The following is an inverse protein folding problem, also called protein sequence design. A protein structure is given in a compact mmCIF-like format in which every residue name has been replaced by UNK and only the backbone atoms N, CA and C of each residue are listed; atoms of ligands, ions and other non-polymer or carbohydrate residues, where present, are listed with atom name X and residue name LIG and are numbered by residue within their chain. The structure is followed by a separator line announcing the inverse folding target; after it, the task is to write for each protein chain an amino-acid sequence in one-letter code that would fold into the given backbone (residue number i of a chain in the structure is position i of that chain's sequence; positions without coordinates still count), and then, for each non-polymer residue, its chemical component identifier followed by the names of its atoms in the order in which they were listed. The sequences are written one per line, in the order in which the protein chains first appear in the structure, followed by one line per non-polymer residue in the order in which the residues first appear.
data_IF_684694962194
#
_entry.id   IF_684694962194
#
_cell.length_a   1.000
_cell.length_b   1.000
_cell.length_c   1.000
_cell.angle_alpha   90.00
_cell.angle_beta   90.00
_cell.angle_gamma   90.00
#
_symmetry.space_group_name_H-M   'P 1'
#
loop_
_entity.id
_entity.type
_entity.pdbx_description
1 polymer ?
#
# COMPACT_ATOMS: atom_id res chain seq x y z
N UNK A 1 -12.20 -9.11 -2.86
CA UNK A 1 -11.63 -7.39 -3.36
C UNK A 1 -10.31 -7.18 -3.73
N UNK A 2 -10.30 -6.22 -4.24
CA UNK A 2 -8.86 -6.25 -4.69
C UNK A 2 -8.13 -4.92 -3.97
N UNK A 3 -6.97 -5.11 -3.49
CA UNK A 3 -6.43 -4.39 -2.38
C UNK A 3 -4.79 -4.30 -3.08
N UNK A 4 -4.22 -3.14 -2.99
CA UNK A 4 -2.93 -2.53 -3.47
C UNK A 4 -1.96 -2.50 -2.18
N UNK A 5 -1.01 -2.86 -1.55
CA UNK A 5 -0.20 -2.46 -0.48
C UNK A 5 1.21 -2.20 -1.19
N UNK A 6 1.54 -0.83 -0.49
CA UNK A 6 2.49 -0.29 -1.03
C UNK A 6 3.72 -0.77 -0.26
N UNK A 7 4.97 -1.12 -0.72
CA UNK A 7 6.13 -1.67 0.37
C UNK A 7 6.27 -3.40 0.26
N UNK A 8 7.37 -3.86 0.07
CA UNK A 8 7.30 -5.25 0.05
C UNK A 8 8.65 -5.34 1.16
N UNK A 9 8.32 -4.53 2.67
CA UNK A 9 9.15 -5.17 3.65
C UNK A 9 8.63 -6.38 4.29
N UNK A 10 9.01 -6.44 5.21
CA UNK A 10 8.35 -7.78 6.28
C UNK A 10 7.13 -7.71 6.57
N UNK A 11 6.32 -6.08 6.93
CA UNK A 11 5.40 -6.23 7.53
C UNK A 11 4.69 -6.18 6.68
N UNK A 12 4.92 -5.77 5.11
CA UNK A 12 3.86 -5.27 4.49
C UNK A 12 3.49 -7.10 3.30
N UNK A 13 4.56 -7.57 3.66
CA UNK A 13 4.35 -8.65 2.72
C UNK A 13 3.63 -10.02 3.85
N UNK A 14 3.65 -9.54 5.62
CA UNK A 14 2.80 -10.21 6.21
C UNK A 14 1.04 -9.89 6.18
N UNK A 15 1.02 -8.47 6.12
CA UNK A 15 -0.45 -7.83 5.61
C UNK A 15 -0.34 -8.51 4.57
N UNK A 16 -0.57 -8.26 3.42
CA UNK A 16 -0.68 -8.92 2.30
C UNK A 16 -0.74 -10.58 2.18
N UNK A 17 0.04 -11.11 2.84
CA UNK A 17 -0.51 -12.64 3.26
C UNK A 17 -1.71 -12.85 3.54
N UNK A 18 -2.37 -11.99 5.15
CA UNK A 18 -3.37 -12.12 5.40
C UNK A 18 -4.72 -12.00 4.69
N UNK A 19 -4.52 -10.94 4.24
CA UNK A 19 -5.55 -10.21 3.67
C UNK A 19 -5.61 -11.57 2.29
N UNK A 20 -5.01 -11.92 1.51
CA UNK A 20 -5.12 -12.86 0.48
C UNK A 20 -5.56 -14.25 0.84
N UNK A 21 -5.42 -14.38 2.29
CA UNK A 21 -5.82 -16.07 2.86
C UNK A 21 -7.31 -15.66 3.28
N UNK A 22 -7.68 -14.31 3.30
CA UNK A 22 -9.30 -13.94 3.33
C UNK A 22 -9.73 -13.72 2.23
N UNK A 23 -9.24 -14.04 0.87
CA UNK A 23 -9.88 -14.27 0.05
C UNK A 23 -9.67 -12.88 -1.16
N UNK A 24 -9.16 -12.03 -0.55
CA UNK A 24 -8.59 -10.68 -1.70
C UNK A 24 -7.83 -11.18 -2.78
N UNK A 25 -7.45 -10.81 -3.80
CA UNK A 25 -6.60 -9.95 -4.38
C UNK A 25 -5.49 -8.80 -3.97
N UNK A 26 -4.28 -9.30 -4.07
CA UNK A 26 -3.53 -8.67 -3.16
C UNK A 26 -2.68 -8.11 -4.27
N UNK A 27 -2.24 -7.17 -4.19
CA UNK A 27 -1.06 -6.78 -5.34
C UNK A 27 0.24 -5.54 -4.54
N UNK A 28 1.26 -5.91 -4.32
CA UNK A 28 2.14 -4.98 -3.46
C UNK A 28 2.99 -4.54 -4.70
N UNK A 29 3.09 -3.05 -4.52
CA UNK A 29 3.93 -2.34 -4.86
C UNK A 29 5.22 -1.67 -3.98
N UNK A 30 6.65 -1.33 -5.34
CA UNK A 30 7.40 -0.77 -5.07
C UNK A 30 8.24 -0.41 -6.39
N UNK A 31 8.57 0.47 -5.73
CA UNK A 31 9.81 1.26 -6.89
C UNK A 31 10.85 0.32 -7.04
N UNK A 32 11.37 -0.39 -6.10
CA UNK A 32 12.68 -1.37 -6.59
C UNK A 32 12.73 -2.13 -7.45
N UNK A 33 12.98 -2.04 -8.83
CA UNK A 33 12.49 -2.53 -10.34
C UNK A 33 13.25 -3.78 -9.88
N UNK A 34 14.61 -3.72 -9.48
CA UNK A 34 15.20 -5.12 -9.47
C UNK A 34 14.75 -5.74 -8.26
N UNK A 35 14.01 -5.24 -7.48
CA UNK A 35 13.43 -6.55 -6.00
C UNK A 35 12.68 -7.04 -6.65
N UNK A 36 11.81 -5.90 -7.40
CA UNK A 36 10.11 -6.89 -8.18
C UNK A 36 10.72 -7.83 -9.18
N UNK A 37 11.71 -7.82 -10.27
CA UNK A 37 12.20 -8.83 -10.76
C UNK A 37 12.41 -9.95 -10.51
N UNK A 38 13.29 -9.76 -9.39
CA UNK A 38 13.69 -11.08 -8.23
C UNK A 38 12.86 -11.80 -8.01
N UNK A 39 12.04 -11.06 -7.39
CA UNK A 39 10.63 -11.67 -7.06
C UNK A 39 10.17 -12.18 -7.73
N UNK A 40 9.38 -11.51 -8.99
CA UNK A 40 8.94 -12.64 -10.44
C UNK A 40 9.36 -13.77 -10.55
N UNK A 41 10.78 -13.59 -10.17
CA UNK A 41 11.57 -14.86 -11.30
C UNK A 41 11.84 -16.00 -9.36
N UNK A 42 11.44 -15.60 -8.98
CA UNK A 42 11.68 -16.93 -7.47
C UNK A 42 12.80 -16.56 -6.56
N UNK A 43 13.61 -15.56 -6.81
CA UNK A 43 13.99 -15.53 -6.52
C UNK A 43 14.47 -14.72 -4.93
N UNK A 44 14.06 -14.77 -3.67
CA UNK A 44 13.77 -14.44 -2.83
C UNK A 44 14.91 -14.23 -1.49
N UNK A 45 14.68 -12.90 -1.27
CA UNK A 45 15.95 -12.58 0.05
C UNK A 45 14.95 -13.36 0.87
N UNK A 46 15.89 -13.33 2.70
CA UNK A 46 15.52 -14.05 3.28
C UNK A 46 14.20 -13.62 3.66
N UNK A 47 13.76 -12.39 4.26
CA UNK A 47 12.25 -11.93 4.57
C UNK A 47 11.13 -12.40 3.44
N UNK A 48 11.50 -12.15 2.15
CA UNK A 48 10.39 -12.33 1.18
C UNK A 48 10.17 -13.85 1.04
N UNK A 49 11.61 -14.83 1.29
CA UNK A 49 11.15 -16.34 1.21
C UNK A 49 10.38 -16.79 2.31
N UNK A 50 10.18 -16.38 3.87
CA UNK A 50 9.75 -16.67 4.56
C UNK A 50 8.15 -16.50 4.60
N UNK A 51 7.90 -15.42 3.98
CA UNK A 51 6.48 -14.93 3.75
C UNK A 51 5.59 -15.65 2.36
N UNK A 52 6.76 -15.74 1.23
CA UNK A 52 6.02 -15.54 -0.12
C UNK A 52 6.06 -17.02 -0.49
N UNK A 53 7.20 -17.88 -0.27
CA UNK A 53 7.83 -19.41 -0.04
C UNK A 53 6.27 -20.10 0.61
N UNK A 54 5.95 -19.48 1.62
CA UNK A 54 5.28 -20.52 2.65
C UNK A 54 3.52 -20.31 2.54
N UNK A 55 3.30 -19.16 1.69
CA UNK A 55 1.95 -19.04 0.81
C UNK A 55 1.49 -19.81 -0.47
N UNK A 56 0.28 -20.77 0.12
CA UNK A 56 0.08 -21.30 -1.40
C UNK A 56 -0.86 -20.45 -1.66
N UNK A 57 -1.00 -18.75 -1.67
CA UNK A 57 -2.21 -18.09 -2.44
C UNK A 57 -1.44 -17.53 -4.19
N UNK A 58 -2.19 -17.77 -4.85
CA UNK A 58 -1.76 -17.59 -6.53
C UNK A 58 -2.20 -16.39 -6.33
N UNK A 59 -3.18 -15.48 -5.59
CA UNK A 59 -3.69 -14.43 -5.45
C UNK A 59 -2.65 -13.08 -5.00
N UNK A 60 -1.66 -12.92 -4.95
CA UNK A 60 -0.61 -12.80 -4.75
C UNK A 60 0.53 -11.81 -5.83
N UNK A 61 0.44 -10.70 -6.11
CA UNK A 61 1.30 -9.92 -7.42
C UNK A 61 1.94 -8.90 -6.61
N UNK A 62 3.21 -8.52 -7.65
CA UNK A 62 3.64 -8.01 -7.29
C UNK A 62 4.03 -6.75 -8.58
N UNK A 63 4.31 -5.42 -8.45
CA UNK A 63 4.44 -4.02 -9.60
C UNK A 63 5.30 -3.09 -9.17
N UNK A 64 5.85 -2.89 -10.06
CA UNK A 64 6.62 -1.43 -9.77
C UNK A 64 5.56 -0.06 -10.88
N UNK A 65 4.91 -0.56 -11.05
CA UNK A 65 3.82 0.38 -11.88
C UNK A 65 2.37 0.59 -10.55
N UNK A 66 2.95 1.62 -9.89
CA UNK A 66 1.92 2.02 -9.45
C UNK A 66 0.23 2.43 -9.97
N UNK A 67 0.24 2.80 -11.43
CA UNK A 67 -0.82 3.28 -11.81
C UNK A 67 -1.73 1.74 -12.54
N UNK A 68 -0.85 0.67 -12.81
CA UNK A 68 -1.62 -0.41 -13.18
C UNK A 68 -2.82 -0.83 -11.44
N UNK A 69 -1.21 -1.43 -10.51
CA UNK A 69 -1.74 -1.50 -9.20
C UNK A 69 -3.21 -0.67 -8.67
N UNK A 70 -3.39 0.46 -8.72
CA UNK A 70 -3.98 1.03 -8.41
C UNK A 70 -5.40 1.37 -9.20
N UNK A 71 -5.52 0.82 -10.72
CA UNK A 71 -6.55 0.67 -11.23
C UNK A 71 -7.38 -0.59 -10.65
N UNK A 72 -8.87 0.12 -10.50
CA UNK A 72 -9.95 -0.68 -9.85
C UNK A 72 -9.85 -1.38 -8.42
N UNK A 73 -8.56 -0.86 -7.82
CA UNK A 73 -8.44 -1.15 -6.58
C UNK A 73 -9.28 -0.67 -5.64
N UNK A 74 -10.01 -1.66 -4.88
CA UNK A 74 -10.68 -0.60 -3.75
C UNK A 74 -10.42 -0.17 -2.39
N UNK A 75 -9.34 -0.95 -2.06
CA UNK A 75 -8.43 -0.41 -0.44
C UNK A 75 -6.90 -0.53 -0.82
N UNK A 76 -6.18 1.10 -0.08
CA UNK A 76 -4.98 0.71 -0.93
C UNK A 76 -4.34 0.75 0.85
N UNK A 77 -3.01 0.06 1.02
CA UNK A 77 -2.32 0.50 2.27
C UNK A 77 -1.32 1.24 2.15
N UNK A 78 -1.28 2.49 2.31
CA UNK A 78 -0.28 3.28 2.52
C UNK A 78 1.13 3.10 2.86
N UNK A 79 2.36 3.40 3.01
CA UNK A 79 3.27 3.09 3.56
C UNK A 79 4.50 4.44 3.84
N UNK A 80 4.97 4.45 5.28
CA UNK A 80 5.61 5.56 5.24
C UNK A 80 7.13 5.03 5.24
N UNK A 81 7.29 3.45 4.68
CA UNK A 81 8.83 3.01 4.27
C UNK A 81 9.42 3.08 5.43
N UNK A 82 10.26 2.43 5.42
CA UNK A 82 11.40 2.56 6.72
C UNK A 82 12.26 3.55 7.25
N UNK A 83 12.28 4.04 7.99
CA UNK A 83 12.88 5.32 8.35
C UNK A 83 13.06 5.46 10.39
N UNK A 84 14.24 5.71 10.88
CA UNK A 84 13.78 6.12 12.24
C UNK A 84 14.06 7.60 12.50
N UNK A 85 13.83 8.37 11.13
CA UNK A 85 13.78 9.81 11.83
C UNK A 85 12.12 9.96 11.20
N UNK A 86 11.15 10.38 12.62
CA UNK A 86 9.88 10.59 12.36
C UNK A 86 9.56 11.82 11.15
N UNK A 87 10.66 12.97 10.73
CA UNK A 87 10.31 13.87 10.09
C UNK A 87 10.48 13.06 8.32
N UNK A 88 11.51 12.07 8.26
CA UNK A 88 11.07 11.71 6.65
C UNK A 88 10.44 10.12 7.33
N UNK A 89 9.23 9.88 7.84
CA UNK A 89 8.39 8.85 8.11
C UNK A 89 7.25 9.47 7.58
N UNK A 90 6.70 11.24 8.05
CA UNK A 90 6.03 11.66 7.55
C UNK A 90 6.27 12.24 6.41
N UNK A 91 7.16 12.37 5.74
CA UNK A 91 7.58 13.02 4.52
C UNK A 91 7.15 11.54 3.42
N UNK A 92 7.52 10.12 3.59
CA UNK A 92 7.41 9.09 2.73
C UNK A 92 6.18 9.03 2.65
N UNK A 93 5.32 9.33 3.96
CA UNK A 93 3.59 8.80 4.10
C UNK A 93 2.85 9.58 3.18
N UNK A 94 3.05 10.79 3.44
CA UNK A 94 2.52 11.87 2.45
C UNK A 94 3.22 11.45 0.79
N UNK A 95 4.27 11.25 0.40
CA UNK A 95 4.51 10.57 -0.94
C UNK A 95 3.93 9.74 -1.27
N UNK A 96 3.60 9.02 -0.25
CA UNK A 96 3.01 7.59 -1.00
C UNK A 96 1.27 8.25 -0.88
N UNK A 97 0.24 8.88 -0.05
CA UNK A 97 -0.72 9.48 -0.47
C UNK A 97 -0.93 10.17 -1.99
N UNK A 98 0.03 11.11 -1.47
CA UNK A 98 0.50 12.11 -3.60
C UNK A 98 0.45 10.94 -4.53
N UNK A 99 1.10 9.87 -4.42
CA UNK A 99 0.96 8.50 -5.29
C UNK A 99 -0.54 8.20 -5.61
N UNK A 100 -1.03 7.90 -4.37
CA UNK A 100 -2.71 7.31 -4.57
C UNK A 100 -3.17 8.50 -5.28
N UNK A 101 -3.77 9.45 -4.57
CA UNK A 101 -4.38 10.71 -5.25
C UNK A 101 -3.97 10.80 -6.70
N UNK A 102 -2.57 10.67 -7.01
CA UNK A 102 -2.51 10.85 -8.62
C UNK A 102 -2.78 9.78 -9.58
N UNK A 103 -3.25 8.78 -8.98
CA UNK A 103 -3.52 7.56 -9.70
C UNK A 103 -4.41 6.83 -9.33
N UNK A 104 -5.20 7.09 -8.20
CA UNK A 104 -6.51 6.37 -8.21
C UNK A 104 -8.01 6.35 -9.24
N UNK A 105 -8.39 5.34 -9.08
CA UNK A 105 -9.53 5.31 -10.27
C UNK A 105 -11.09 5.46 -9.90
N UNK A 106 -11.51 4.80 -9.33
CA UNK A 106 -12.65 5.36 -8.34
C UNK A 106 -12.37 5.51 -6.65
N UNK A 107 -13.64 5.17 -5.94
CA UNK A 107 -13.61 5.67 -4.34
C UNK A 107 -12.67 4.53 -3.80
N UNK A 108 -12.39 4.84 -2.82
CA UNK A 108 -11.01 4.13 -2.54
C UNK A 108 -10.90 3.97 -0.90
N UNK A 109 -10.78 3.16 -0.05
CA UNK A 109 -10.27 2.98 1.12
C UNK A 109 -8.72 3.09 1.19
N UNK A 110 -8.28 4.08 2.46
CA UNK A 110 -6.98 4.23 2.35
C UNK A 110 -6.54 3.99 3.53
N UNK A 111 -5.79 2.95 3.50
CA UNK A 111 -5.35 2.20 5.03
C UNK A 111 -4.01 2.65 6.02
N UNK A 112 -4.04 3.62 6.84
CA UNK A 112 -3.00 3.64 7.31
C UNK A 112 -2.68 2.98 8.69
N UNK A 113 -1.36 2.09 8.76
CA UNK A 113 -1.50 1.12 9.72
C UNK A 113 -1.06 1.75 11.50
N UNK A 114 -0.32 2.96 11.26
CA UNK A 114 0.00 3.56 12.21
C UNK A 114 -1.28 3.78 13.27
N UNK A 115 -0.52 4.50 14.19
CA UNK A 115 -1.16 5.01 15.28
C UNK A 115 -2.54 5.62 15.01
N UNK A 116 -4.12 6.32 15.23
CA UNK A 116 -4.47 7.31 14.54
C UNK A 116 -4.04 8.62 15.06
N UNK A 117 -3.43 9.67 14.64
CA UNK A 117 -3.53 10.87 15.23
C UNK A 117 -4.21 11.68 14.07
N UNK A 118 -5.06 13.15 14.72
CA UNK A 118 -5.53 13.95 14.06
C UNK A 118 -4.80 14.71 12.92
N UNK A 119 -3.33 14.99 13.04
CA UNK A 119 -3.04 15.72 12.24
C UNK A 119 -2.55 14.91 11.21
N UNK A 120 -1.96 13.60 11.66
CA UNK A 120 -2.01 12.32 10.18
C UNK A 120 -2.40 12.30 9.18
N UNK A 121 -3.99 12.06 9.73
CA UNK A 121 -5.42 11.75 9.15
C UNK A 121 -5.55 13.11 7.83
N UNK A 122 -5.78 14.66 8.68
CA UNK A 122 -5.79 15.39 8.08
C UNK A 122 -4.68 15.42 6.95
N UNK A 123 -3.13 15.61 7.41
CA UNK A 123 -2.29 15.47 5.97
C UNK A 123 -2.78 14.33 5.10
N UNK A 124 -2.78 13.19 5.37
CA UNK A 124 -3.00 12.48 4.14
C UNK A 124 -4.51 13.07 3.67
N UNK A 125 -5.37 12.67 4.23
CA UNK A 125 -6.43 13.57 3.46
C UNK A 125 -6.47 14.79 2.19
N UNK A 126 -5.90 15.64 2.89
CA UNK A 126 -5.31 17.16 2.09
C UNK A 126 -4.60 16.89 0.79
N UNK A 127 -3.55 15.95 1.18
CA UNK A 127 -2.54 15.51 0.27
C UNK A 127 -3.41 14.50 -1.04
N UNK A 128 -4.10 13.86 -0.49
CA UNK A 128 -5.03 13.01 -1.63
C UNK A 128 -6.11 13.80 -1.84
N UNK A 129 -6.76 14.81 -1.95
CA UNK A 129 -7.51 15.54 -2.02
C UNK A 129 -7.13 16.98 -3.42
N UNK A 130 -5.31 17.17 -2.72
CA UNK A 130 -4.98 18.17 -3.41
C UNK A 130 -4.43 17.61 -4.71
N UNK A 131 -4.30 16.13 -4.42
CA UNK A 131 -3.89 15.91 -6.48
C UNK A 131 -5.51 15.28 -6.96
N UNK A 132 -6.32 14.70 -6.43
CA UNK A 132 -7.28 15.07 -7.18
C UNK A 132 -8.26 16.30 -7.91
N UNK A 133 -7.83 17.33 -7.07
CA UNK A 133 -8.27 18.57 -7.27
C UNK A 133 -7.26 19.22 -8.81
N UNK A 134 -6.40 18.71 -8.82
CA UNK A 134 -5.17 18.85 -9.81
C UNK A 134 -5.71 17.79 -10.93
N UNK A 135 -6.39 17.02 -10.80
CA UNK A 135 -6.60 16.32 -12.19
C UNK A 135 -7.94 16.72 -12.40
N UNK A 136 -8.58 17.41 -11.78
CA UNK A 136 -10.11 17.73 -12.06
C UNK A 136 -11.54 16.37 -11.86
N UNK A 137 -10.55 15.40 -10.73
CA UNK A 137 -11.40 14.52 -10.53
C UNK A 137 -12.43 14.80 -9.35
N UNK A 138 -13.43 13.96 -9.26
CA UNK A 138 -14.50 13.94 -8.04
C UNK A 138 -14.67 12.41 -7.48
N UNK A 139 -13.52 11.97 -7.65
CA UNK A 139 -13.43 10.72 -6.83
C UNK A 139 -13.47 10.80 -4.94
N UNK A 140 -14.55 9.89 -4.54
CA UNK A 140 -14.06 10.07 -3.43
C UNK A 140 -12.94 9.25 -2.58
N UNK A 141 -12.97 9.24 -1.49
CA UNK A 141 -11.95 7.91 -0.61
C UNK A 141 -12.18 8.32 0.68
N UNK A 142 -11.72 7.64 1.72
CA UNK A 142 -11.74 7.18 3.33
C UNK A 142 -10.47 6.94 3.77
N UNK A 143 -10.32 7.64 4.61
CA UNK A 143 -8.93 6.97 5.69
C UNK A 143 -9.03 6.63 7.12
N UNK A 144 -8.49 5.30 6.62
CA UNK A 144 -8.92 4.40 8.03
C UNK A 144 -7.32 4.14 8.70
N UNK A 145 -7.28 4.54 10.11
CA UNK A 145 -6.35 4.47 10.61
C UNK A 145 -6.24 3.19 11.67
N UNK A 146 -4.95 2.71 12.11
CA UNK A 146 -4.81 1.62 12.99
C UNK A 146 -6.02 0.56 12.86
N UNK A 147 -6.33 -0.23 11.71
CA UNK A 147 -7.81 -1.23 11.56
C UNK A 147 -7.28 -2.13 12.34
N UNK A 148 -8.47 -2.61 13.41
CA UNK A 148 -8.74 -3.67 14.24
C UNK A 148 -8.55 -4.87 13.56
N UNK A 149 -8.63 -5.09 12.23
CA UNK A 149 -8.23 -6.28 11.50
C UNK A 149 -7.29 -6.64 11.32
N UNK A 150 -6.40 -6.26 11.26
CA UNK A 150 -5.06 -6.59 10.82
C UNK A 150 -3.80 -6.93 12.58
N UNK A 151 -4.43 -6.44 13.79
CA UNK A 151 -3.95 -6.63 14.79
C UNK A 151 -3.93 -8.30 15.11
N UNK A 152 -2.96 -8.32 15.04
CA UNK A 152 -2.11 -9.99 15.70
C UNK A 152 -2.30 -10.00 16.52
#
# INVERSE_FOLDING_TARGET
MKISVMGIEYNQLLSGKVLAEMGNDVMHISRDNKRIDNIKRGFYNAEEAMVIKNSNNDNITFTSNIKDALRDTNMCFISEGYSENSEEQMANLLKSAKEVGANMSKHMFIIDRAEKTEDRVASIKATIQEELSKRNEKLTFEVISDPDFLRV
#
